data_IF_829237387805
#
_entry.id   IF_829237387805
#
_cell.length_a   1.000
_cell.length_b   1.000
_cell.length_c   1.000
_cell.angle_alpha   90.00
_cell.angle_beta   90.00
_cell.angle_gamma   90.00
#
_symmetry.space_group_name_H-M   'P 1'
#
loop_
_entity.id
_entity.type
_entity.pdbx_description
1 polymer ?
#
# COMPACT_ATOMS: atom_id res chain seq x y z
N UNK A 1 13.38 4.07 -8.75
CA UNK A 1 12.50 4.84 -9.57
C UNK A 1 13.15 4.64 -10.89
N UNK A 2 13.97 4.72 -11.72
CA UNK A 2 14.62 5.26 -13.11
C UNK A 2 14.23 4.32 -13.53
N UNK A 3 15.04 2.44 -12.83
CA UNK A 3 15.05 1.45 -13.65
C UNK A 3 12.89 1.04 -14.14
N UNK A 4 12.14 1.54 -13.26
CA UNK A 4 10.72 1.71 -13.37
C UNK A 4 10.01 2.02 -14.40
N UNK A 5 10.99 3.34 -14.63
CA UNK A 5 9.94 3.99 -15.39
C UNK A 5 10.69 3.20 -16.97
N UNK A 6 11.82 3.23 -16.87
CA UNK A 6 12.65 2.51 -18.13
C UNK A 6 12.06 1.20 -18.63
N UNK A 7 11.39 0.95 -18.40
CA UNK A 7 11.33 -0.94 -18.49
C UNK A 7 8.99 -0.63 -18.26
N UNK A 8 8.35 0.50 -17.83
CA UNK A 8 7.07 0.12 -17.28
C UNK A 8 6.38 1.09 -18.17
N UNK A 9 5.29 1.48 -19.20
CA UNK A 9 4.18 1.67 -20.28
C UNK A 9 3.28 2.81 -19.20
N UNK A 10 3.35 2.21 -17.88
CA UNK A 10 2.04 3.16 -16.72
C UNK A 10 2.93 3.78 -16.24
N UNK A 11 1.99 4.73 -15.86
CA UNK A 11 2.86 5.88 -14.46
C UNK A 11 3.12 5.39 -13.42
N UNK A 12 4.48 5.93 -12.99
CA UNK A 12 5.10 5.21 -11.88
C UNK A 12 5.11 6.77 -11.25
N UNK A 13 5.11 6.30 -9.42
CA UNK A 13 5.02 7.62 -8.79
C UNK A 13 6.13 7.98 -7.81
N UNK A 14 6.75 8.54 -7.82
CA UNK A 14 8.05 8.97 -7.28
C UNK A 14 7.64 9.42 -5.62
N UNK A 15 7.09 8.25 -5.08
CA UNK A 15 6.67 8.88 -3.63
C UNK A 15 6.67 7.73 -2.68
N UNK A 16 6.51 8.15 -1.09
CA UNK A 16 6.04 7.06 -0.35
C UNK A 16 4.16 7.56 -0.16
N UNK A 17 3.49 6.15 -0.13
CA UNK A 17 1.71 6.58 0.19
C UNK A 17 1.43 6.39 1.52
N UNK A 18 1.33 7.34 2.34
CA UNK A 18 0.66 7.73 3.45
C UNK A 18 -0.48 8.14 3.91
N UNK A 19 -1.50 8.37 4.71
CA UNK A 19 -2.25 8.63 5.24
C UNK A 19 -2.08 10.36 5.63
N UNK A 20 -0.81 10.84 5.28
CA UNK A 20 -0.52 12.24 5.05
C UNK A 20 0.12 12.48 3.68
N UNK A 21 -0.39 14.03 3.24
CA UNK A 21 0.87 14.12 2.11
C UNK A 21 1.50 15.54 2.50
N UNK A 22 2.98 15.48 1.29
CA UNK A 22 3.97 16.20 1.96
C UNK A 22 4.98 16.49 2.77
N UNK A 23 4.85 15.83 3.88
CA UNK A 23 5.49 14.90 5.05
C UNK A 23 6.85 14.63 4.60
N UNK A 24 8.13 14.78 4.95
CA UNK A 24 9.25 13.55 4.73
C UNK A 24 9.14 13.02 5.65
N UNK A 25 9.35 11.37 4.73
CA UNK A 25 9.57 10.62 5.99
C UNK A 25 11.00 9.82 5.88
N UNK A 26 11.58 9.02 7.06
CA UNK A 26 12.72 8.14 6.25
C UNK A 26 12.72 7.14 5.87
N UNK A 27 12.82 6.47 4.87
CA UNK A 27 12.73 5.52 4.18
C UNK A 27 14.17 4.74 4.08
N UNK A 28 13.93 3.11 4.80
CA UNK A 28 15.23 2.05 4.96
C UNK A 28 15.06 1.17 3.91
N UNK A 29 16.22 1.51 3.01
CA UNK A 29 16.85 0.78 1.88
C UNK A 29 17.29 -0.89 1.97
N UNK A 30 17.03 -1.54 2.01
CA UNK A 30 17.73 -2.71 2.76
C UNK A 30 18.62 -4.10 1.04
N UNK A 31 18.77 -2.62 0.17
CA UNK A 31 19.19 -2.86 -1.31
C UNK A 31 18.53 -4.02 -1.98
N UNK A 32 19.20 -4.32 -3.01
CA UNK A 32 19.10 -5.91 -4.47
C UNK A 32 19.74 -6.58 -4.08
N UNK A 33 20.47 -6.68 -3.18
CA UNK A 33 21.93 -7.59 -3.14
C UNK A 33 21.37 -8.94 -3.29
N UNK A 34 20.54 -9.30 -3.13
CA UNK A 34 19.54 -10.56 -3.10
C UNK A 34 18.23 -10.81 -3.28
N UNK A 35 17.63 -11.81 -3.92
CA UNK A 35 15.77 -11.15 -3.87
C UNK A 35 14.96 -11.10 -2.41
N UNK A 36 15.64 -11.09 -1.30
CA UNK A 36 14.80 -10.92 -0.08
C UNK A 36 15.28 -9.38 0.60
N UNK A 37 16.56 -8.78 -0.04
CA UNK A 37 16.72 -7.48 0.33
C UNK A 37 15.88 -6.31 0.10
N UNK A 38 15.32 -6.12 -1.25
CA UNK A 38 14.31 -5.72 -1.98
C UNK A 38 13.12 -5.52 -1.00
N UNK A 39 12.37 -6.63 -0.75
CA UNK A 39 11.13 -7.11 -0.35
C UNK A 39 11.48 -6.50 1.39
N UNK A 40 12.27 -6.23 1.92
CA UNK A 40 12.43 -5.49 3.16
C UNK A 40 12.34 -4.39 3.28
N UNK A 41 12.27 -4.11 2.41
CA UNK A 41 12.45 -2.38 2.52
C UNK A 41 11.31 -1.31 2.81
N UNK A 42 11.40 -0.31 3.41
CA UNK A 42 10.00 0.15 4.11
C UNK A 42 10.12 1.42 4.97
N UNK A 43 9.18 2.12 5.02
CA UNK A 43 9.37 3.39 5.30
C UNK A 43 9.85 3.22 7.11
N UNK A 44 10.85 4.11 7.92
CA UNK A 44 11.53 3.93 9.25
C UNK A 44 10.34 4.05 10.25
N UNK A 45 9.44 4.54 10.12
CA UNK A 45 8.49 4.42 11.72
C UNK A 45 7.59 2.57 11.11
N UNK A 46 7.47 1.64 10.19
CA UNK A 46 6.88 0.63 10.21
C UNK A 46 7.75 -0.79 10.37
N UNK A 47 8.82 -0.24 9.83
CA UNK A 47 10.13 -0.99 9.71
C UNK A 47 10.33 -2.24 11.16
N UNK A 48 10.07 -3.11 10.16
CA UNK A 48 10.62 -4.44 11.15
C UNK A 48 11.93 -4.63 12.01
N UNK A 49 11.63 -5.47 12.68
CA UNK A 49 13.54 -6.08 13.39
C UNK A 49 13.88 -6.75 12.46
N UNK A 50 13.71 -7.09 11.28
CA UNK A 50 14.30 -7.78 10.00
C UNK A 50 14.85 -6.48 8.87
N UNK A 51 13.93 -5.67 8.82
CA UNK A 51 14.26 -4.26 7.86
C UNK A 51 15.54 -3.98 8.62
N UNK A 52 15.19 -3.07 10.11
CA UNK A 52 16.43 -2.51 10.91
C UNK A 52 17.54 -2.83 10.33
N UNK A 53 17.58 -4.60 10.79
CA UNK A 53 18.97 -5.57 10.49
C UNK A 53 19.91 -5.68 9.62
N UNK A 54 18.87 -5.50 8.36
CA UNK A 54 19.51 -5.51 7.20
C UNK A 54 19.24 -4.09 6.18
N UNK A 55 19.19 -2.65 7.05
CA UNK A 55 19.48 -2.09 6.63
C UNK A 55 20.91 -1.15 5.97
N UNK A 56 20.71 -0.81 4.49
CA UNK A 56 21.91 -0.74 4.07
C UNK A 56 21.90 0.55 3.68
N UNK A 57 20.95 1.46 3.52
CA UNK A 57 20.94 3.06 3.89
C UNK A 57 19.81 3.72 4.13
N UNK A 58 19.42 4.88 4.47
CA UNK A 58 18.11 5.40 4.61
C UNK A 58 18.09 6.96 3.83
N UNK A 59 17.29 7.21 3.63
CA UNK A 59 17.01 8.45 3.14
C UNK A 59 15.71 8.81 3.18
N UNK A 60 15.02 10.50 3.35
CA UNK A 60 14.08 10.90 2.82
C UNK A 60 13.42 11.32 1.43
N UNK A 61 11.83 10.98 1.98
CA UNK A 61 11.08 10.19 1.11
C UNK A 61 9.59 10.87 0.97
N UNK A 62 9.48 11.81 0.14
CA UNK A 62 8.03 13.03 0.25
C UNK A 62 7.00 11.54 -0.11
N UNK A 63 5.79 11.98 1.14
CA UNK A 63 4.52 11.35 1.14
C UNK A 63 3.43 11.86 0.15
N UNK A 64 3.00 11.10 -0.12
CA UNK A 64 1.53 11.54 -1.09
C UNK A 64 0.26 10.49 -0.35
N UNK A 65 -0.92 10.91 -0.07
CA UNK A 65 -2.39 10.14 -0.19
C UNK A 65 -2.74 9.99 -1.26
N UNK A 66 -2.98 8.75 -1.37
CA UNK A 66 -3.42 7.58 -2.51
C UNK A 66 -4.39 8.37 -3.06
N UNK A 67 -5.54 8.96 -2.69
CA UNK A 67 -6.50 9.90 -2.67
C UNK A 67 -5.64 11.28 -3.69
N UNK A 68 -4.69 11.77 -3.23
CA UNK A 68 -4.15 13.03 -4.05
C UNK A 68 -3.53 12.42 -5.56
N UNK A 69 -3.16 11.16 -5.53
CA UNK A 69 -2.72 10.51 -6.83
C UNK A 69 -3.82 10.35 -7.56
N UNK A 70 -5.03 9.67 -6.92
CA UNK A 70 -6.03 9.14 -7.87
C UNK A 70 -6.82 10.69 -8.50
N UNK A 71 -6.73 11.91 -8.03
CA UNK A 71 -7.22 12.87 -8.18
C UNK A 71 -5.97 13.56 -9.35
N UNK A 72 -4.56 13.34 -9.19
CA UNK A 72 -3.44 13.64 -10.07
C UNK A 72 -3.97 13.04 -11.51
N UNK A 73 -3.92 11.75 -11.45
CA UNK A 73 -4.08 10.98 -12.55
C UNK A 73 -5.00 10.64 -12.87
N UNK A 74 -6.62 11.26 -12.22
CA UNK A 74 -7.68 11.20 -13.18
C UNK A 74 -8.51 10.24 -13.28
N UNK A 75 -7.97 9.34 -12.24
CA UNK A 75 -8.19 8.28 -11.88
C UNK A 75 -10.22 8.04 -12.34
N UNK A 76 -10.68 6.55 -12.76
CA UNK A 76 -12.17 7.02 -12.20
C UNK A 76 -12.48 6.53 -11.07
N UNK A 77 -13.63 6.61 -11.08
CA UNK A 77 -14.53 6.71 -9.61
C UNK A 77 -14.71 5.39 -8.94
N UNK A 78 -14.44 4.34 -10.05
CA UNK A 78 -14.78 2.82 -10.01
C UNK A 78 -13.14 2.41 -10.55
N UNK A 79 -12.51 1.23 -9.68
CA UNK A 79 -11.12 1.37 -9.99
C UNK A 79 -11.70 -0.23 -9.91
N UNK A 80 -11.03 -1.37 -11.02
CA UNK A 80 -11.44 -2.36 -10.57
C UNK A 80 -10.96 -3.57 -9.39
N UNK A 81 -9.12 -2.98 -10.06
CA UNK A 81 -8.20 -3.59 -8.87
C UNK A 81 -7.55 -2.76 -8.39
N UNK A 82 -7.19 -2.70 -6.80
CA UNK A 82 -5.93 -2.31 -6.28
C UNK A 82 -5.52 -3.60 -5.77
N UNK A 83 -3.78 -3.45 -5.75
CA UNK A 83 -2.78 -4.03 -4.45
C UNK A 83 -2.22 -3.32 -3.75
N UNK A 84 -2.07 -3.47 -2.46
CA UNK A 84 -1.59 -3.10 -1.11
C UNK A 84 -0.68 -3.49 -0.79
N UNK A 85 0.77 -3.50 -1.07
CA UNK A 85 1.82 -4.03 -0.24
C UNK A 85 2.54 -2.98 0.33
N UNK A 86 2.81 -2.44 1.03
CA UNK A 86 4.07 -1.10 1.57
C UNK A 86 4.93 -1.37 2.46
N UNK A 87 4.81 -2.87 3.05
CA UNK A 87 5.27 -2.93 4.17
C UNK A 87 5.66 -2.42 5.26
N UNK A 88 4.23 -2.52 5.90
CA UNK A 88 3.85 -1.78 7.14
C UNK A 88 3.00 -0.82 7.14
N UNK A 89 2.66 -0.28 5.89
CA UNK A 89 2.00 1.06 6.31
C UNK A 89 0.60 0.71 5.17
N UNK A 90 0.03 -0.35 5.27
CA UNK A 90 -1.61 -0.94 4.69
C UNK A 90 -2.20 0.24 5.11
N UNK A 91 -2.43 0.09 6.43
CA UNK A 91 -3.92 0.96 6.96
C UNK A 91 -3.76 2.19 6.55
N UNK A 92 -2.50 3.06 7.14
CA UNK A 92 -2.09 4.21 6.39
C UNK A 92 -2.68 4.45 4.52
N UNK A 93 -2.38 3.95 4.10
CA UNK A 93 -2.83 3.85 2.83
C UNK A 93 -4.61 4.39 2.73
N UNK A 94 -5.06 2.71 3.30
CA UNK A 94 -6.19 2.68 3.48
C UNK A 94 -6.96 3.70 4.24
N UNK A 95 -6.42 4.38 5.28
CA UNK A 95 -7.17 6.29 5.45
C UNK A 95 -6.67 7.05 4.81
N UNK A 96 -6.06 6.97 3.58
CA UNK A 96 -5.94 8.19 3.44
C UNK A 96 -6.85 7.78 1.51
N UNK A 97 -7.83 7.17 2.12
CA UNK A 97 -8.68 6.99 0.45
C UNK A 97 -10.35 7.84 0.98
N UNK A 98 -10.51 8.79 0.16
CA UNK A 98 -12.01 8.86 0.23
C UNK A 98 -12.85 7.68 -0.30
N UNK A 99 -13.07 7.31 0.35
CA UNK A 99 -14.13 6.00 0.03
C UNK A 99 -15.24 6.28 -0.05
N UNK A 100 -16.33 7.46 -0.27
CA UNK A 100 -17.14 7.92 -0.65
C UNK A 100 -16.89 8.81 -2.04
N UNK A 101 -15.96 8.31 -2.79
CA UNK A 101 -15.42 8.78 -4.16
C UNK A 101 -14.91 8.04 -4.86
N UNK A 102 -14.41 6.88 -4.51
CA UNK A 102 -13.70 5.84 -4.65
C UNK A 102 -14.05 4.70 -4.24
N UNK A 103 -14.53 3.88 -5.73
CA UNK A 103 -14.68 2.32 -5.06
C UNK A 103 -13.66 1.36 -5.77
N UNK A 104 -13.30 0.51 -4.95
CA UNK A 104 -12.40 -0.54 -6.26
C UNK A 104 -13.06 -2.29 -5.73
N UNK A 105 -13.14 -2.45 -7.13
CA UNK A 105 -13.90 -3.81 -7.54
C UNK A 105 -12.94 -4.92 -6.69
N UNK A 106 -12.12 -5.05 -6.66
CA UNK A 106 -11.34 -6.32 -5.83
C UNK A 106 -10.38 -5.48 -4.76
N UNK A 107 -9.53 -5.66 -3.86
CA UNK A 107 -8.59 -5.25 -3.32
C UNK A 107 -7.97 -6.15 -2.81
N UNK A 108 -6.51 -6.58 -2.97
CA UNK A 108 -5.64 -7.49 -1.84
C UNK A 108 -5.10 -6.53 -1.17
N UNK A 109 -4.31 -7.03 -0.01
CA UNK A 109 -3.94 -6.39 0.86
C UNK A 109 -2.47 -7.36 1.85
N UNK A 110 -1.73 -7.00 1.84
CA UNK A 110 -0.76 -7.74 2.65
C UNK A 110 -1.28 -7.54 4.14
N UNK A 111 -0.87 -8.58 5.28
CA UNK A 111 -1.22 -8.34 6.21
C UNK A 111 -0.06 -9.18 7.02
N UNK A 112 0.70 -10.01 6.49
CA UNK A 112 1.55 -10.33 6.88
C UNK A 112 1.37 -11.68 8.36
N UNK A 113 0.55 -12.27 7.96
CA UNK A 113 -0.28 -12.94 9.45
C UNK A 113 -0.58 -12.83 10.26
N UNK A 114 -0.52 -11.30 10.42
CA UNK A 114 -0.96 -10.32 11.87
C UNK A 114 -2.70 -9.85 12.01
N UNK A 115 -2.97 -10.80 12.80
CA UNK A 115 -4.48 -11.00 13.21
C UNK A 115 -5.21 -9.39 13.69
N UNK A 116 -3.60 -8.58 13.98
CA UNK A 116 -4.55 -7.41 14.95
C UNK A 116 -4.50 -6.25 13.21
N UNK A 117 -3.45 -6.55 12.42
CA UNK A 117 -3.34 -5.61 11.41
C UNK A 117 -4.35 -6.28 10.55
N UNK A 118 -4.71 -7.45 10.52
CA UNK A 118 -6.17 -7.99 9.84
C UNK A 118 -7.56 -6.81 10.66
N UNK A 119 -7.83 -7.28 12.01
CA UNK A 119 -8.93 -6.75 12.36
C UNK A 119 -9.00 -5.38 12.00
N UNK A 120 -8.10 -4.38 12.15
CA UNK A 120 -7.99 -3.01 11.67
C UNK A 120 -8.16 -3.01 10.40
N UNK A 121 -7.55 -3.61 8.74
CA UNK A 121 -7.94 -3.47 7.52
C UNK A 121 -9.47 -3.96 7.76
N UNK A 122 -10.24 -4.86 8.76
CA UNK A 122 -11.78 -5.81 8.34
C UNK A 122 -12.50 -4.41 8.44
N UNK A 123 -11.99 -3.71 9.56
CA UNK A 123 -13.00 -2.59 10.23
C UNK A 123 -13.58 -1.27 9.30
N UNK A 124 -12.01 -1.08 8.57
CA UNK A 124 -12.44 0.20 7.43
C UNK A 124 -12.74 -0.73 6.17
N UNK A 125 -12.59 -1.88 5.69
CA UNK A 125 -13.36 -1.92 3.94
C UNK A 125 -14.51 -2.81 4.66
N UNK A 126 -14.88 -2.96 5.61
CA UNK A 126 -16.28 -3.51 6.41
C UNK A 126 -17.04 -2.34 6.24
N UNK A 127 -16.93 -1.08 6.91
CA UNK A 127 -17.03 -0.28 7.03
C UNK A 127 -17.63 0.28 5.54
N UNK A 128 -16.91 0.80 5.24
CA UNK A 128 -17.20 1.23 3.32
C UNK A 128 -17.63 0.10 2.14
N UNK A 129 -18.23 -1.32 2.72
CA UNK A 129 -19.23 -1.96 1.88
C UNK A 129 -18.27 -2.84 1.11
N UNK A 130 -16.91 -3.26 1.44
CA UNK A 130 -16.91 -4.29 1.52
C UNK A 130 -16.38 -5.69 2.04
N UNK A 131 -16.63 -7.12 1.13
CA UNK A 131 -16.71 -8.17 1.80
C UNK A 131 -15.22 -9.19 1.58
N UNK A 132 -15.13 -9.30 3.10
CA UNK A 132 -13.91 -10.14 2.60
C UNK A 132 -13.97 -11.80 1.84
N UNK A 133 -12.79 -12.28 1.45
CA UNK A 133 -12.82 -13.06 0.76
C UNK A 133 -12.41 -14.34 0.87
N UNK A 134 -11.22 -13.91 0.93
CA UNK A 134 -9.85 -15.06 1.53
C UNK A 134 -8.96 -14.32 2.23
N UNK A 135 -7.94 -15.28 2.58
CA UNK A 135 -6.68 -15.11 2.92
C UNK A 135 -5.96 -15.73 1.68
N UNK A 136 -4.90 -15.11 0.94
CA UNK A 136 -3.83 -15.85 0.10
C UNK A 136 -2.72 -15.86 0.63
N UNK A 137 -2.12 -16.76 1.64
CA UNK A 137 -0.72 -16.85 1.99
C UNK A 137 -0.64 -16.02 3.12
N UNK A 138 0.45 -14.48 2.30
CA UNK A 138 0.57 -13.35 3.81
C UNK A 138 -0.23 -12.03 2.83
N UNK A 139 -1.34 -12.32 2.02
CA UNK A 139 -2.53 -11.24 1.54
C UNK A 139 -4.06 -11.37 2.05
N UNK A 140 -4.61 -10.66 2.32
CA UNK A 140 -6.23 -11.02 2.57
C UNK A 140 -7.03 -9.77 1.47
N UNK A 141 -7.78 -10.81 0.77
CA UNK A 141 -8.69 -10.38 -0.52
C UNK A 141 -9.77 -9.56 0.16
N UNK A 142 -10.32 -8.48 -0.27
CA UNK A 142 -12.11 -8.17 -0.30
C UNK A 142 -12.45 -7.57 -1.71
N UNK A 143 -13.89 -7.86 -1.36
CA UNK A 143 -14.48 -7.54 -3.03
C UNK A 143 -15.18 -6.39 -2.59
N UNK A 144 -16.32 -5.57 -3.65
CA UNK A 144 -17.22 -4.55 -2.93
C UNK A 144 -18.44 -5.27 -3.10
N UNK A 145 -19.18 -4.56 -2.27
CA UNK A 145 -20.75 -5.33 -2.67
C UNK A 145 -21.37 -5.21 -3.65
N UNK A 146 -21.18 -4.07 -4.80
CA UNK A 146 -21.70 -3.76 -5.99
C UNK A 146 -21.16 -4.95 -6.63
N UNK A 147 -19.90 -5.47 -7.00
CA UNK A 147 -19.54 -6.60 -7.69
C UNK A 147 -20.06 -7.88 -7.51
N UNK A 148 -20.41 -8.10 -6.24
CA UNK A 148 -20.82 -9.40 -5.74
C UNK A 148 -21.99 -9.91 -5.84
N UNK A 149 -22.47 -9.78 -7.11
CA UNK A 149 -23.82 -10.17 -7.33
C UNK A 149 -23.91 -12.09 -7.60
#
# INVERSE_FOLDING_TARGET
YQKLIDIRTVPCVECAIYRESGIDLEFIDCGDDDEKGSMLSSLSLCASYRTKNNAKESYLVKTKTLNEILVEYNAPNFIDYISIDVEGAETDVLMSVDFGKYTFGYITIEFNNNCYLKSVIDNILTSNGYIFKQVNEFDIDYIHKSVNK
#
